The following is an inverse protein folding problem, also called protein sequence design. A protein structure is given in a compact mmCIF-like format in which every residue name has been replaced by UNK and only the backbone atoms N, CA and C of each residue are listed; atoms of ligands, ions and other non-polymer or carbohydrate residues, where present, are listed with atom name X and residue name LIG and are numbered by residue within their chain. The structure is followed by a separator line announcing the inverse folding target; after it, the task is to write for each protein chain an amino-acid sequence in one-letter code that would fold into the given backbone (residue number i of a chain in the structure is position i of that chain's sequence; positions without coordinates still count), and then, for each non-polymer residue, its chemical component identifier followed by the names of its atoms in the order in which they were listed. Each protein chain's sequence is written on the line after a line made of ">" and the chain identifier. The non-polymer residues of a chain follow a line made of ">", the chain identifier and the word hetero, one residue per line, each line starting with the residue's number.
data_IF_908909233494
#
_entry.id   IF_908909233494
#
_cell.length_a   1.000
_cell.length_b   1.000
_cell.length_c   1.000
_cell.angle_alpha   90.00
_cell.angle_beta   90.00
_cell.angle_gamma   90.00
#
_symmetry.space_group_name_H-M   'P 1'
#
loop_
_entity.id
_entity.type
_entity.pdbx_description
1 polymer ?
#
# COMPACT_ATOMS: atom_id res chain seq x y z
N UNK A 1 5.79 59.20 14.33
CA UNK A 1 5.65 57.74 14.62
C UNK A 1 5.00 58.26 16.01
N UNK A 2 4.98 58.98 17.26
CA UNK A 2 4.76 59.01 18.42
C UNK A 2 3.44 59.69 18.93
N UNK A 3 3.65 60.66 17.99
CA UNK A 3 2.01 61.46 18.01
C UNK A 3 1.00 61.24 17.25
N UNK A 4 1.27 60.51 16.40
CA UNK A 4 -0.23 59.63 15.76
C UNK A 4 -0.37 59.03 16.14
N UNK A 5 0.57 58.43 17.27
CA UNK A 5 -0.19 57.11 18.04
C UNK A 5 -1.22 57.33 19.18
N UNK A 6 -0.46 58.62 19.98
CA UNK A 6 -1.13 59.23 20.89
C UNK A 6 -2.53 59.79 20.39
N UNK A 7 -2.93 60.30 19.07
CA UNK A 7 -3.83 61.09 18.59
C UNK A 7 -5.08 59.80 18.28
N UNK A 8 -4.70 58.98 17.92
CA UNK A 8 -5.16 57.23 18.04
C UNK A 8 -5.68 57.23 18.90
N UNK A 9 -4.84 56.86 19.98
CA UNK A 9 -5.32 56.06 21.71
C UNK A 9 -6.29 57.03 22.32
N UNK A 10 -6.69 58.18 21.79
CA UNK A 10 -7.69 59.19 22.08
C UNK A 10 -9.25 58.97 21.90
N UNK A 11 -8.96 57.75 20.48
CA UNK A 11 -10.48 57.41 20.11
C UNK A 11 -10.64 56.20 20.31
N UNK A 12 -11.46 55.96 21.64
CA UNK A 12 -11.61 55.07 22.30
C UNK A 12 -12.35 53.06 21.24
N UNK A 13 -13.42 54.55 20.47
CA UNK A 13 -14.28 53.36 19.47
C UNK A 13 -12.92 53.13 18.28
N UNK A 14 -12.08 54.01 17.92
CA UNK A 14 -10.98 53.32 17.05
C UNK A 14 -9.89 52.14 17.88
N UNK A 15 -9.33 52.62 18.85
CA UNK A 15 -8.52 51.70 19.57
C UNK A 15 -9.48 50.37 19.74
N UNK A 16 -10.87 49.99 20.05
CA UNK A 16 -11.21 49.35 20.20
C UNK A 16 -11.75 48.32 19.20
N UNK A 17 -12.11 49.04 18.11
CA UNK A 17 -12.11 48.20 16.62
C UNK A 17 -11.18 47.58 16.16
N UNK A 18 -9.52 48.42 16.57
CA UNK A 18 -8.52 47.72 15.89
C UNK A 18 -7.85 46.85 17.04
N UNK A 19 -8.09 46.76 18.32
CA UNK A 19 -8.37 45.61 19.26
C UNK A 19 -8.87 44.44 18.66
N UNK A 20 -10.32 44.94 18.42
CA UNK A 20 -11.22 43.51 18.04
C UNK A 20 -10.66 42.68 17.17
N UNK A 21 -10.04 43.75 15.50
CA UNK A 21 -9.82 43.52 14.48
C UNK A 21 -8.10 42.23 15.17
N UNK A 22 -7.36 42.49 16.02
CA UNK A 22 -6.26 41.79 16.02
C UNK A 22 -6.46 40.54 16.90
N UNK A 23 -7.94 40.30 17.41
CA UNK A 23 -8.20 39.54 18.20
C UNK A 23 -8.78 38.34 17.44
N UNK A 24 -9.28 38.68 16.27
CA UNK A 24 -9.56 37.94 15.39
C UNK A 24 -8.13 37.32 14.23
N UNK A 25 -7.88 38.12 14.12
CA UNK A 25 -6.60 37.40 13.52
C UNK A 25 -5.94 36.10 14.09
N UNK A 26 -6.19 36.68 15.74
CA UNK A 26 -5.27 35.64 16.62
C UNK A 26 -6.06 34.00 16.26
N UNK A 27 -7.50 34.99 16.82
CA UNK A 27 -8.67 33.20 16.18
C UNK A 27 -8.42 32.29 15.03
N UNK A 28 -8.44 33.36 13.74
CA UNK A 28 -7.71 32.85 12.64
C UNK A 28 -7.04 31.82 12.79
N UNK A 29 -5.24 32.32 13.32
CA UNK A 29 -4.56 31.24 13.48
C UNK A 29 -4.74 30.25 13.86
N UNK A 30 -5.08 30.31 15.23
CA UNK A 30 -5.56 29.24 16.11
C UNK A 30 -6.86 28.29 15.63
N UNK A 31 -7.99 28.49 14.93
CA UNK A 31 -8.44 27.94 14.35
C UNK A 31 -8.11 27.62 13.16
N UNK A 32 -6.84 27.72 12.26
CA UNK A 32 -5.74 27.23 11.02
C UNK A 32 -5.41 26.12 11.86
N UNK A 33 -4.67 25.95 12.78
CA UNK A 33 -3.77 25.02 12.90
C UNK A 33 -5.03 23.94 13.97
N UNK A 34 -6.40 24.18 14.29
CA UNK A 34 -6.85 23.22 14.54
C UNK A 34 -7.44 22.49 13.08
N UNK A 35 -8.24 23.24 12.26
CA UNK A 35 -8.50 22.10 11.01
C UNK A 35 -7.84 22.57 10.08
N UNK A 36 -6.89 22.65 9.81
CA UNK A 36 -5.39 22.07 9.40
C UNK A 36 -4.22 21.15 9.80
N UNK A 37 -4.85 20.46 10.92
CA UNK A 37 -3.11 19.85 11.70
C UNK A 37 -2.35 20.03 10.12
N UNK A 38 -1.17 19.95 11.13
CA UNK A 38 -0.30 20.06 10.26
C UNK A 38 -0.22 18.58 9.04
N UNK A 39 0.44 18.77 7.85
CA UNK A 39 0.73 17.37 7.47
C UNK A 39 1.63 16.92 7.47
N UNK A 40 1.89 15.41 8.54
CA UNK A 40 2.29 14.53 8.93
C UNK A 40 3.00 13.48 7.90
N UNK A 41 4.07 13.50 7.17
CA UNK A 41 3.99 12.54 6.25
C UNK A 41 3.08 11.30 6.01
N UNK A 42 2.67 10.77 5.38
CA UNK A 42 1.16 10.00 5.08
C UNK A 42 1.85 8.00 5.84
N UNK A 43 3.53 8.37 6.00
CA UNK A 43 4.11 6.83 6.17
C UNK A 43 5.06 7.21 7.84
N UNK A 44 4.78 8.39 7.87
CA UNK A 44 5.78 8.43 9.51
C UNK A 44 7.21 8.48 8.89
N UNK A 45 7.98 7.95 10.00
CA UNK A 45 9.33 7.51 10.03
C UNK A 45 9.05 5.97 9.06
N UNK A 46 8.40 5.64 8.51
CA UNK A 46 8.01 3.77 8.30
C UNK A 46 9.50 3.75 6.89
N UNK A 47 9.66 4.96 6.30
CA UNK A 47 10.38 4.80 5.08
C UNK A 47 11.23 5.36 5.07
N UNK A 48 12.08 5.33 6.42
CA UNK A 48 13.36 5.72 6.44
C UNK A 48 14.41 5.18 6.23
N UNK A 49 15.45 5.67 4.90
CA UNK A 49 16.38 4.73 4.95
C UNK A 49 15.80 4.02 3.15
N UNK A 50 14.87 4.28 2.95
CA UNK A 50 14.16 4.03 1.39
C UNK A 50 14.90 4.37 0.17
N UNK A 51 15.70 5.82 0.61
CA UNK A 51 16.81 6.41 -0.68
C UNK A 51 17.89 5.42 -0.62
N UNK A 52 18.35 4.43 0.18
CA UNK A 52 19.29 4.10 0.55
C UNK A 52 19.32 2.69 -0.42
N UNK A 53 18.35 2.20 -0.75
CA UNK A 53 17.91 1.06 -1.46
C UNK A 53 17.64 1.22 -2.53
N UNK A 54 18.30 0.53 -3.86
CA UNK A 54 18.02 0.85 -4.98
C UNK A 54 17.10 -0.18 -5.73
N UNK A 55 15.50 0.70 -5.93
CA UNK A 55 14.59 -0.89 -6.58
C UNK A 55 14.13 0.11 -7.37
N UNK A 56 14.94 0.20 -9.09
CA UNK A 56 14.89 0.59 -9.84
C UNK A 56 13.78 0.35 -11.16
N UNK A 57 12.94 0.85 -12.12
CA UNK A 57 12.34 0.66 -13.15
C UNK A 57 12.86 -0.83 -13.77
N UNK A 58 13.62 -0.82 -13.80
CA UNK A 58 14.53 -1.83 -14.55
C UNK A 58 14.52 -3.39 -13.98
N UNK A 59 14.85 -2.99 -12.47
CA UNK A 59 14.66 -4.14 -11.91
C UNK A 59 13.22 -5.05 -11.65
N UNK A 60 12.16 -3.79 -11.58
CA UNK A 60 10.45 -4.32 -11.66
C UNK A 60 10.79 -4.72 -12.76
N UNK A 61 10.85 -4.19 -13.84
CA UNK A 61 10.94 -4.78 -14.99
C UNK A 61 10.91 -6.32 -15.22
N UNK A 62 12.59 -6.68 -14.86
CA UNK A 62 12.83 -7.62 -14.55
C UNK A 62 12.11 -9.14 -13.98
N UNK A 63 11.65 -7.91 -13.17
CA UNK A 63 10.71 -9.33 -11.91
C UNK A 63 9.90 -9.47 -12.66
N UNK A 64 8.85 -8.54 -13.31
CA UNK A 64 7.66 -8.82 -14.53
C UNK A 64 7.58 -9.70 -15.42
N UNK A 65 8.71 -9.00 -16.44
CA UNK A 65 9.04 -9.74 -17.56
C UNK A 65 9.68 -11.29 -16.95
N UNK A 66 10.19 -11.30 -15.93
CA UNK A 66 10.62 -13.10 -15.45
C UNK A 66 9.22 -13.93 -15.44
N UNK A 67 8.05 -13.63 -14.44
CA UNK A 67 7.24 -13.79 -14.54
C UNK A 67 6.03 -13.97 -15.40
N UNK A 68 5.98 -12.64 -16.49
CA UNK A 68 5.49 -13.05 -17.69
C UNK A 68 6.05 -13.57 -18.67
N UNK A 69 7.27 -14.33 -18.74
CA UNK A 69 7.46 -15.12 -19.84
C UNK A 69 7.24 -16.37 -19.54
N UNK A 70 6.66 -16.72 -18.80
CA UNK A 70 6.55 -17.72 -17.62
C UNK A 70 5.17 -18.48 -18.86
N UNK A 71 5.63 -19.73 -19.13
CA UNK A 71 4.12 -20.33 -20.64
C UNK A 71 3.15 -20.62 -19.22
N UNK A 72 2.99 -20.52 -18.11
CA UNK A 72 1.82 -20.47 -17.46
C UNK A 72 1.24 -19.49 -16.56
N UNK A 73 1.80 -18.54 -16.86
CA UNK A 73 1.23 -16.85 -16.88
C UNK A 73 0.18 -16.49 -18.22
N UNK A 74 -0.42 -15.64 -17.80
CA UNK A 74 -0.90 -15.07 -18.77
C UNK A 74 -0.92 -13.48 -18.52
N UNK A 75 -0.76 -12.34 -17.21
CA UNK A 75 -0.42 -11.39 -17.07
C UNK A 75 0.54 -11.22 -15.97
N UNK A 76 1.44 -10.19 -15.87
CA UNK A 76 2.04 -10.01 -14.47
C UNK A 76 2.24 -8.39 -14.19
N UNK A 77 1.94 -8.02 -13.25
CA UNK A 77 2.27 -6.46 -12.38
C UNK A 77 3.00 -6.46 -11.12
N UNK A 78 3.69 -5.55 -10.98
CA UNK A 78 4.31 -5.26 -9.72
C UNK A 78 4.06 -3.62 -9.73
N UNK A 79 3.60 -3.70 -8.44
CA UNK A 79 3.77 -2.54 -7.95
C UNK A 79 4.21 -2.05 -6.76
N UNK A 80 4.35 -0.96 -6.07
CA UNK A 80 4.97 -0.71 -4.93
C UNK A 80 4.13 0.77 -4.49
N UNK A 81 4.29 0.29 -2.76
CA UNK A 81 3.38 1.38 -2.18
C UNK A 81 4.08 1.37 -1.01
N UNK A 82 4.78 2.41 -0.53
CA UNK A 82 5.37 2.69 0.53
C UNK A 82 6.71 1.64 0.81
N UNK A 83 6.70 0.77 1.69
CA UNK A 83 8.01 -0.12 2.31
C UNK A 83 7.03 -1.48 1.13
N UNK A 84 5.87 -1.97 0.84
CA UNK A 84 5.22 -2.41 0.33
C UNK A 84 5.65 -2.86 -1.54
N UNK A 85 6.10 -4.46 -1.82
CA UNK A 85 6.07 -4.80 -3.01
C UNK A 85 4.71 -5.45 -3.66
N UNK A 86 4.17 -5.42 -4.41
CA UNK A 86 2.55 -6.48 -4.69
C UNK A 86 3.34 -6.73 -5.89
N UNK A 87 3.53 -8.34 -6.17
CA UNK A 87 3.62 -8.91 -7.76
C UNK A 87 2.24 -9.91 -7.76
N UNK A 88 1.36 -9.17 -8.76
CA UNK A 88 0.14 -9.66 -8.73
C UNK A 88 0.54 -10.31 -10.45
N UNK A 89 0.15 -11.53 -10.55
CA UNK A 89 -0.33 -12.11 -11.74
C UNK A 89 -1.22 -13.41 -11.89
N UNK A 90 -1.71 -13.47 -13.32
CA UNK A 90 -2.92 -14.11 -13.58
C UNK A 90 -2.59 -15.68 -13.91
N UNK A 91 -2.29 -16.69 -13.29
CA UNK A 91 -2.05 -18.32 -13.54
C UNK A 91 -3.14 -18.64 -15.07
N UNK A 92 -3.06 -19.62 -16.16
CA UNK A 92 -3.42 -20.12 -17.02
C UNK A 92 -4.26 -21.26 -16.32
N UNK A 93 -5.00 -21.60 -17.11
CA UNK A 93 -6.42 -22.83 -16.90
C UNK A 93 -5.75 -23.61 -15.87
N UNK A 94 -5.32 -24.28 -16.67
CA UNK A 94 -4.32 -25.34 -16.37
C UNK A 94 -2.96 -25.58 -15.62
N UNK A 95 -2.97 -24.30 -15.05
CA UNK A 95 -1.82 -24.35 -13.95
C UNK A 95 -1.95 -25.23 -12.38
N UNK A 96 -1.17 -25.60 -11.82
CA UNK A 96 -1.71 -25.75 -10.60
C UNK A 96 -1.12 -24.91 -9.55
N UNK A 97 -2.01 -25.48 -7.98
CA UNK A 97 -1.28 -24.61 -7.26
C UNK A 97 -0.30 -24.24 -6.69
N UNK A 98 0.88 -25.78 -6.56
CA UNK A 98 2.17 -25.71 -6.74
C UNK A 98 2.86 -25.31 -7.73
N UNK A 99 2.79 -25.02 -9.14
CA UNK A 99 3.30 -24.30 -9.92
C UNK A 99 3.06 -22.92 -9.61
N UNK A 100 1.87 -22.10 -9.26
CA UNK A 100 1.87 -20.91 -8.83
C UNK A 100 3.17 -20.81 -7.75
N UNK A 101 2.67 -21.48 -6.93
CA UNK A 101 3.54 -21.31 -5.57
C UNK A 101 4.96 -21.15 -5.86
N UNK A 102 5.45 -21.81 -6.88
CA UNK A 102 7.29 -22.34 -7.71
C UNK A 102 7.16 -21.02 -8.38
N UNK A 103 6.11 -20.59 -9.11
CA UNK A 103 6.72 -19.31 -10.00
C UNK A 103 7.02 -18.42 -9.41
N UNK A 104 6.04 -17.93 -7.96
CA UNK A 104 6.29 -16.75 -6.88
C UNK A 104 7.89 -16.92 -6.07
N UNK A 105 7.96 -18.40 -5.91
CA UNK A 105 9.36 -18.37 -5.16
C UNK A 105 10.57 -18.04 -5.98
N UNK A 106 10.26 -18.44 -7.09
CA UNK A 106 11.32 -18.39 -8.45
C UNK A 106 11.76 -16.64 -8.92
N UNK A 107 10.34 -16.10 -8.60
CA UNK A 107 10.60 -14.51 -8.79
C UNK A 107 11.14 -14.14 -7.62
N UNK A 108 10.73 -14.66 -6.37
CA UNK A 108 11.24 -13.66 -5.07
C UNK A 108 13.02 -14.01 -5.30
N UNK A 109 13.30 -14.97 -5.99
CA UNK A 109 14.96 -15.09 -6.17
C UNK A 109 15.85 -14.27 -6.98
N UNK A 110 15.01 -12.68 -7.46
CA UNK A 110 15.16 -12.06 -8.85
C UNK A 110 15.13 -11.13 -7.79
N UNK A 111 14.98 -11.00 -6.97
CA UNK A 111 14.68 -9.35 -5.86
C UNK A 111 15.97 -9.46 -5.51
N UNK A 112 17.14 -8.23 -5.08
CA UNK A 112 18.52 -8.42 -4.46
C UNK A 112 17.94 -8.37 -3.02
N UNK A 113 19.14 -8.69 -2.28
CA UNK A 113 18.46 -8.73 -0.57
C UNK A 113 18.44 -7.81 0.07
N UNK A 114 19.25 -6.66 -0.37
CA UNK A 114 19.04 -4.92 0.03
C UNK A 114 17.22 -4.93 0.00
N UNK A 115 16.85 -5.46 -1.24
CA UNK A 115 15.00 -5.10 -1.28
C UNK A 115 14.22 -5.92 -0.81
N UNK A 116 14.96 -7.19 -0.61
CA UNK A 116 14.40 -8.58 0.38
C UNK A 116 14.25 -8.17 1.75
N UNK A 117 15.12 -7.03 2.48
CA UNK A 117 15.64 -6.72 3.69
C UNK A 117 14.13 -5.91 3.95
N UNK A 118 14.87 -5.14 2.83
CA UNK A 118 13.66 -3.41 3.30
C UNK A 118 12.69 -3.54 3.02
N UNK A 119 12.17 -4.24 2.30
CA UNK A 119 10.83 -4.42 1.11
C UNK A 119 9.87 -5.56 1.70
N UNK A 120 8.45 -5.16 2.50
CA UNK A 120 7.78 -6.63 2.31
C UNK A 120 7.19 -6.84 0.74
N UNK A 121 7.02 -7.88 0.37
CA UNK A 121 6.68 -8.81 -0.34
C UNK A 121 5.60 -9.77 -0.82
N UNK A 122 4.43 -9.12 -1.46
CA UNK A 122 3.00 -9.74 -1.34
C UNK A 122 3.06 -10.15 -2.66
N UNK A 123 2.93 -11.38 -2.96
CA UNK A 123 2.06 -12.06 -3.89
C UNK A 123 0.78 -12.10 -3.86
N UNK A 124 -0.05 -12.08 -5.30
CA UNK A 124 -1.60 -12.29 -5.27
C UNK A 124 -1.78 -12.93 -6.51
N UNK A 125 -1.85 -13.79 -6.25
CA UNK A 125 -1.79 -15.17 -7.98
C UNK A 125 -3.44 -15.58 -8.02
N UNK A 126 -3.87 -14.61 -8.93
CA UNK A 126 -5.36 -15.39 -9.44
C UNK A 126 -5.16 -16.23 -10.94
N UNK A 127 -6.53 -16.79 -10.69
CA UNK A 127 -6.84 -17.60 -12.16
C UNK A 127 -8.89 -17.56 -12.76
N UNK A 128 -8.23 -16.47 -13.55
CA UNK A 128 -9.84 -15.62 -14.17
C UNK A 128 -10.86 -16.98 -14.68
N UNK A 129 -10.26 -18.29 -15.38
CA UNK A 129 -11.00 -19.00 -15.87
C UNK A 129 -10.67 -20.27 -15.14
N UNK A 130 -11.20 -20.04 -13.96
CA UNK A 130 -11.19 -21.23 -12.63
C UNK A 130 -12.38 -21.68 -12.63
N UNK A 131 -12.82 -23.11 -12.95
CA UNK A 131 -13.88 -23.94 -13.46
C UNK A 131 -14.21 -24.39 -11.83
N UNK A 132 -13.40 -23.89 -10.62
CA UNK A 132 -13.65 -24.94 -9.94
C UNK A 132 -13.36 -26.14 -9.49
N UNK A 133 -13.76 -26.98 -8.06
CA UNK A 133 -14.01 -28.47 -7.95
C UNK A 133 -15.30 -28.37 -7.40
N UNK A 134 -15.93 -29.79 -7.81
CA UNK A 134 -17.05 -29.88 -6.85
C UNK A 134 -16.53 -30.68 -5.58
N UNK A 135 -17.13 -30.35 -4.51
CA UNK A 135 -17.34 -31.19 -3.20
C UNK A 135 -18.67 -31.35 -2.68
N UNK A 136 -19.16 -32.27 -2.25
CA UNK A 136 -20.15 -32.71 -1.37
C UNK A 136 -19.89 -32.24 0.02
N UNK A 137 -20.77 -31.72 0.93
CA UNK A 137 -20.87 -30.95 1.86
C UNK A 137 -21.98 -31.39 2.92
N UNK A 138 -21.55 -31.68 3.87
CA UNK A 138 -22.98 -32.81 4.61
C UNK A 138 -23.05 -31.29 5.72
N UNK A 139 -24.56 -30.79 5.57
CA UNK A 139 -25.32 -29.65 6.30
C UNK A 139 -24.81 -30.20 8.10
N UNK A 140 -25.47 -29.68 8.82
CA UNK A 140 -25.47 -30.14 10.29
C UNK A 140 -26.78 -30.89 10.38
N UNK A 141 -27.84 -30.99 9.43
CA UNK A 141 -28.91 -31.39 9.34
C UNK A 141 -29.28 -32.72 8.36
N UNK A 142 -27.34 -33.30 8.17
CA UNK A 142 -27.51 -34.39 6.89
C UNK A 142 -27.23 -34.32 5.95
N UNK A 143 -27.73 -33.99 5.38
CA UNK A 143 -28.49 -33.36 3.85
C UNK A 143 -26.83 -33.06 3.64
N UNK A 144 -26.63 -33.70 1.92
CA UNK A 144 -25.43 -33.44 1.63
C UNK A 144 -25.94 -32.54 0.17
N UNK A 145 -24.80 -31.18 0.18
CA UNK A 145 -25.39 -30.35 -1.11
C UNK A 145 -23.62 -30.34 -1.66
N UNK A 146 -23.83 -30.05 -3.14
CA UNK A 146 -22.52 -29.68 -3.83
C UNK A 146 -22.24 -28.68 -3.93
N UNK A 147 -21.38 -27.78 -3.67
CA UNK A 147 -20.57 -26.71 -3.97
C UNK A 147 -19.04 -26.56 -4.55
N UNK A 148 -18.86 -26.06 -5.25
CA UNK A 148 -18.04 -25.48 -6.11
C UNK A 148 -16.97 -24.55 -5.24
N UNK A 149 -15.89 -25.27 -5.19
CA UNK A 149 -14.64 -24.53 -3.93
C UNK A 149 -13.97 -24.18 -5.26
N UNK A 150 -13.45 -22.92 -4.91
CA UNK A 150 -12.00 -22.41 -5.97
C UNK A 150 -10.69 -22.15 -5.18
N UNK A 151 -9.95 -22.82 -5.27
CA UNK A 151 -8.76 -22.84 -5.44
C UNK A 151 -7.86 -21.42 -5.06
N UNK A 152 -8.11 -20.49 -5.99
CA UNK A 152 -7.60 -18.88 -6.67
C UNK A 152 -8.70 -17.98 -5.84
N UNK A 153 -7.86 -16.98 -5.46
CA UNK A 153 -7.23 -16.53 -6.02
C UNK A 153 -6.41 -16.75 -3.99
N UNK A 154 -4.61 -17.28 -4.28
CA UNK A 154 -3.97 -17.35 -3.54
C UNK A 154 -3.08 -16.29 -3.43
N UNK A 155 -2.74 -16.04 -1.73
CA UNK A 155 -2.02 -14.56 -1.23
C UNK A 155 -0.57 -15.14 -1.05
N UNK A 156 0.44 -14.87 -0.62
CA UNK A 156 1.55 -14.94 -0.07
C UNK A 156 2.10 -14.18 0.14
N UNK A 157 3.05 -14.05 1.42
CA UNK A 157 4.02 -12.61 1.91
C UNK A 157 5.26 -12.97 1.66
N UNK A 158 6.43 -12.59 2.11
CA UNK A 158 7.77 -12.26 2.33
C UNK A 158 7.90 -11.10 3.11
N UNK A 159 8.57 -11.27 4.69
CA UNK A 159 9.01 -10.13 5.20
C UNK A 159 10.37 -10.04 5.48
N UNK A 160 10.69 -9.29 6.19
CA UNK A 160 12.23 -8.86 7.07
C UNK A 160 13.09 -10.20 7.63
N UNK A 161 11.53 -10.84 8.30
CA UNK A 161 11.64 -11.74 9.34
C UNK A 161 11.67 -13.41 8.65
N UNK A 162 11.15 -13.53 7.30
CA UNK A 162 11.36 -14.88 6.72
C UNK A 162 12.23 -14.89 5.87
N UNK A 163 12.22 -16.15 5.09
CA UNK A 163 13.08 -16.69 4.84
C UNK A 163 12.86 -17.09 3.19
N UNK A 164 11.62 -17.53 2.89
CA UNK A 164 10.45 -17.50 1.58
C UNK A 164 9.27 -16.74 2.05
N UNK A 165 8.96 -17.13 1.06
CA UNK A 165 6.87 -16.95 0.75
C UNK A 165 6.27 -17.68 1.71
N UNK A 166 5.38 -17.07 2.34
CA UNK A 166 4.69 -18.07 3.38
C UNK A 166 3.10 -17.75 2.88
N UNK A 167 2.77 -18.97 2.47
CA UNK A 167 0.98 -19.20 1.89
C UNK A 167 -0.26 -19.09 3.06
#
# INVERSE_FOLDING_TARGET
>A
MKQKLKKLMKNKKAVALIALVLVLLICLILIKSVFFPGHGSKYGNRLDGINKISFTRSDKSSITKFISDNDKVTEAKLNIHGKIVNVIFNVKEDTSLDDAKKIASESLEKFSDDVKNFYDIEYIITKNDEKGTEKEVTDENGKKTTTTVKEFPIMGYKNSKSKGVVW
#
